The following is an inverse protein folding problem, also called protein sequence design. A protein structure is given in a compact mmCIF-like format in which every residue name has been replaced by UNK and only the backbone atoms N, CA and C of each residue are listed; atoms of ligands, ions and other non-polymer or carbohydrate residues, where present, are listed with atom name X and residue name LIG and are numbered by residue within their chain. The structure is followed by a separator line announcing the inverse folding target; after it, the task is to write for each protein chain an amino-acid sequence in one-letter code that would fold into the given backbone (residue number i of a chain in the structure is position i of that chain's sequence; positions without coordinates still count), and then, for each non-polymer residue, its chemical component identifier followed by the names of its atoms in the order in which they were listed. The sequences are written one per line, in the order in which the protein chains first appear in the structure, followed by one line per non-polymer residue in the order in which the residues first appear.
data_IF_655934211747
#
_entry.id   IF_655934211747
#
_cell.length_a   1.000
_cell.length_b   1.000
_cell.length_c   1.000
_cell.angle_alpha   90.00
_cell.angle_beta   90.00
_cell.angle_gamma   90.00
#
_symmetry.space_group_name_H-M   'P 1'
#
loop_
_entity.id
_entity.type
_entity.pdbx_description
1 polymer ?
#
# COMPACT_ATOMS: atom_id res chain seq x y z
N UNK A 1 12.89 8.98 18.88
CA UNK A 1 12.13 7.74 18.36
C UNK A 1 10.64 7.52 18.63
N UNK A 2 9.78 7.41 17.52
CA UNK A 2 8.41 7.11 17.75
C UNK A 2 7.94 5.68 18.02
N UNK A 3 7.17 5.76 19.21
CA UNK A 3 6.58 4.08 19.26
C UNK A 3 5.43 3.81 18.28
N UNK A 4 5.57 2.20 18.19
CA UNK A 4 4.64 1.47 17.21
C UNK A 4 3.07 2.14 17.64
N UNK A 5 2.96 2.34 18.60
CA UNK A 5 1.38 2.86 18.95
C UNK A 5 1.34 4.37 18.26
N UNK A 6 2.08 5.00 19.21
CA UNK A 6 2.27 6.83 17.66
C UNK A 6 2.48 6.75 16.45
N UNK A 7 2.85 5.91 15.78
CA UNK A 7 3.00 5.47 14.36
C UNK A 7 1.96 5.30 13.98
N UNK A 8 0.93 4.23 14.72
CA UNK A 8 -0.52 4.22 14.04
C UNK A 8 -1.26 4.72 14.36
N UNK A 9 -1.13 5.73 15.25
CA UNK A 9 -2.46 6.98 15.79
C UNK A 9 -2.22 7.76 15.07
N UNK A 10 -0.70 7.77 14.01
CA UNK A 10 -0.49 9.70 13.85
C UNK A 10 -1.04 9.11 12.19
N UNK A 11 -0.79 7.86 11.28
CA UNK A 11 -1.15 7.16 10.41
C UNK A 11 -2.78 7.62 10.17
N UNK A 12 -3.28 6.77 10.77
CA UNK A 12 -4.88 6.79 10.86
C UNK A 12 -5.47 8.47 11.43
N UNK A 13 -4.96 9.20 12.23
CA UNK A 13 -5.73 10.28 12.44
C UNK A 13 -5.21 11.22 10.88
N UNK A 14 -4.08 11.35 10.28
CA UNK A 14 -3.88 12.30 9.05
C UNK A 14 -4.64 11.24 7.78
N UNK A 15 -4.90 10.28 7.63
CA UNK A 15 -5.80 10.21 6.57
C UNK A 15 -7.58 10.55 6.90
N UNK A 16 -8.05 10.00 8.15
CA UNK A 16 -9.06 10.48 9.07
C UNK A 16 -9.68 11.75 8.41
N UNK A 17 -8.32 12.72 8.94
CA UNK A 17 -8.42 14.21 8.90
C UNK A 17 -8.75 14.88 7.18
N UNK A 18 -8.65 13.45 6.10
CA UNK A 18 -8.69 13.81 4.72
C UNK A 18 -9.97 12.76 4.28
N UNK A 19 -10.80 12.54 5.19
CA UNK A 19 -12.14 12.37 5.30
C UNK A 19 -12.02 10.61 5.05
N UNK A 20 -11.26 10.23 5.31
CA UNK A 20 -11.37 8.43 5.29
C UNK A 20 -11.89 8.11 6.39
N UNK A 21 -12.68 7.18 6.58
CA UNK A 21 -13.39 6.36 7.66
C UNK A 21 -13.07 5.38 8.29
N UNK A 22 -11.69 5.67 9.52
CA UNK A 22 -11.55 4.42 10.47
C UNK A 22 -12.01 3.03 10.37
N UNK A 23 -11.26 2.22 10.02
CA UNK A 23 -11.93 0.57 9.96
C UNK A 23 -11.02 -0.25 10.31
N UNK A 24 -11.68 -0.96 11.20
CA UNK A 24 -10.97 -1.80 12.00
C UNK A 24 -10.02 -3.09 11.68
N UNK A 25 -9.32 -3.67 12.19
CA UNK A 25 -8.37 -5.04 11.48
C UNK A 25 -9.11 -5.70 11.28
N UNK A 26 -9.64 -6.28 10.10
CA UNK A 26 -10.06 -7.80 10.05
C UNK A 26 -9.30 -8.87 10.64
N UNK A 27 -9.92 -10.13 11.28
CA UNK A 27 -9.06 -11.28 12.12
C UNK A 27 -8.27 -11.40 10.97
N UNK A 28 -7.22 -12.09 11.66
CA UNK A 28 -6.28 -12.70 10.95
C UNK A 28 -7.22 -13.46 10.81
N UNK A 29 -7.26 -15.09 10.81
CA UNK A 29 -8.22 -15.85 10.28
C UNK A 29 -9.27 -15.60 9.75
N UNK A 30 -9.66 -15.53 8.17
CA UNK A 30 -10.64 -14.90 7.56
C UNK A 30 -11.63 -15.77 8.09
N UNK A 31 -12.80 -15.64 7.73
CA UNK A 31 -13.80 -16.17 7.59
C UNK A 31 -14.91 -16.97 6.76
N UNK A 32 -14.63 -15.31 5.87
CA UNK A 32 -15.34 -15.49 4.49
C UNK A 32 -14.93 -15.66 3.87
N UNK A 33 -13.55 -15.79 3.25
CA UNK A 33 -12.85 -16.25 2.23
C UNK A 33 -11.96 -17.55 2.38
N UNK A 34 -12.17 -18.37 1.21
CA UNK A 34 -11.88 -19.73 1.51
C UNK A 34 -10.48 -19.93 0.24
N UNK A 35 -10.22 -18.92 0.08
CA UNK A 35 -9.46 -18.99 -0.66
C UNK A 35 -7.78 -18.18 -0.04
N UNK A 36 -8.11 -17.59 1.62
CA UNK A 36 -7.08 -17.02 2.40
C UNK A 36 -7.06 -18.40 3.57
N UNK A 37 -5.63 -18.45 3.63
CA UNK A 37 -5.04 -19.31 4.56
C UNK A 37 -5.07 -18.37 6.22
N UNK A 38 -4.94 -17.18 5.92
CA UNK A 38 -4.09 -15.80 6.54
C UNK A 38 -4.98 -14.41 6.14
N UNK A 39 -5.30 -13.53 6.49
CA UNK A 39 -5.52 -12.33 6.11
C UNK A 39 -4.34 -11.43 5.81
N UNK A 40 -3.38 -11.62 4.49
CA UNK A 40 -2.20 -11.04 3.78
C UNK A 40 -1.74 -9.84 3.65
N UNK A 41 -3.06 -9.24 3.53
CA UNK A 41 -2.85 -7.52 3.44
C UNK A 41 -4.25 -6.44 4.21
N UNK A 42 -3.63 -5.40 3.77
CA UNK A 42 -4.90 -4.54 4.46
C UNK A 42 -5.94 -4.64 3.68
N UNK A 43 -5.69 -4.97 1.66
CA UNK A 43 -7.00 -4.92 0.57
C UNK A 43 -7.55 -5.88 1.19
N UNK A 44 -7.63 -6.94 2.03
CA UNK A 44 -8.15 -8.33 2.21
C UNK A 44 -9.65 -8.56 2.38
N UNK A 45 -9.77 -7.68 3.34
CA UNK A 45 -11.20 -7.28 3.78
C UNK A 45 -11.81 -6.27 2.97
N UNK A 46 -11.76 -5.82 1.58
CA UNK A 46 -12.44 -4.89 0.83
C UNK A 46 -12.35 -5.97 -0.37
N UNK A 47 -11.80 -6.14 -0.98
CA UNK A 47 -11.98 -7.64 -1.86
C UNK A 47 -12.98 -7.39 -2.91
N UNK A 48 -14.19 -7.65 -2.28
CA UNK A 48 -15.26 -7.10 -2.28
C UNK A 48 -15.56 -6.03 -2.98
N UNK A 49 -15.35 -5.02 -2.64
CA UNK A 49 -15.14 -3.49 -3.24
C UNK A 49 -15.03 -3.39 -4.36
N UNK A 50 -13.49 -4.04 -4.46
CA UNK A 50 -12.25 -4.00 -5.70
C UNK A 50 -13.46 -4.70 -6.79
N UNK A 51 -14.00 -6.05 -6.56
CA UNK A 51 -14.09 -6.99 -7.45
C UNK A 51 -15.58 -6.50 -8.10
N UNK A 52 -16.19 -5.25 -7.09
CA UNK A 52 -17.67 -4.54 -7.85
C UNK A 52 -18.68 -5.56 -7.08
N UNK A 53 -18.58 -6.58 -6.42
CA UNK A 53 -19.62 -7.43 -5.65
C UNK A 53 -19.90 -7.11 -4.21
N UNK A 54 -19.26 -5.97 -3.51
CA UNK A 54 -19.84 -5.31 -2.23
C UNK A 54 -19.77 -3.91 -2.44
N UNK A 55 -20.27 -2.92 -1.30
CA UNK A 55 -20.77 -1.69 -1.30
C UNK A 55 -20.19 -1.53 0.41
N UNK A 56 -20.48 0.03 0.54
CA UNK A 56 -19.75 0.58 2.06
C UNK A 56 -20.51 1.81 1.60
N UNK A 57 -20.90 2.17 2.80
CA UNK A 57 -21.07 3.50 2.96
C UNK A 57 -20.34 5.03 3.12
N UNK A 58 -18.87 4.61 2.64
CA UNK A 58 -17.43 5.89 2.50
C UNK A 58 -16.95 5.16 1.24
N UNK A 59 -16.35 6.07 0.75
CA UNK A 59 -15.60 5.85 -0.39
C UNK A 59 -14.16 6.10 -0.13
N UNK A 60 -13.73 6.59 1.11
CA UNK A 60 -12.42 6.15 1.79
C UNK A 60 -12.17 5.37 2.96
N UNK A 61 -11.31 4.75 3.28
CA UNK A 61 -10.94 3.83 4.74
C UNK A 61 -9.69 4.14 4.84
N UNK A 62 -9.12 4.23 6.19
CA UNK A 62 -7.80 3.91 6.48
C UNK A 62 -8.23 2.62 7.54
N UNK A 63 -6.78 2.03 7.93
CA UNK A 63 -6.71 1.10 8.62
C UNK A 63 -5.46 0.83 8.78
N UNK A 64 -5.29 -0.24 10.47
CA UNK A 64 -4.19 -0.62 10.60
C UNK A 64 -4.35 -2.74 10.78
N UNK A 65 -4.46 -2.98 9.60
CA UNK A 65 -4.26 -4.20 9.34
C UNK A 65 -3.36 -5.31 9.88
N UNK A 66 -3.85 -5.89 10.68
CA UNK A 66 -3.23 -7.18 11.23
C UNK A 66 -2.82 -8.16 10.04
N UNK A 67 -1.64 -9.12 9.90
CA UNK A 67 -0.85 -9.41 8.81
C UNK A 67 -0.26 -10.64 9.14
N UNK A 68 -0.18 -11.78 8.49
CA UNK A 68 0.35 -13.05 8.27
C UNK A 68 0.63 -13.23 6.62
N UNK A 69 1.90 -13.59 6.24
CA UNK A 69 2.09 -14.11 5.31
C UNK A 69 2.94 -15.43 5.23
N UNK A 70 2.32 -16.62 4.92
CA UNK A 70 2.92 -17.84 5.21
C UNK A 70 2.62 -18.80 4.34
N UNK A 71 2.12 -18.19 2.80
CA UNK A 71 1.45 -19.45 2.32
C UNK A 71 1.08 -18.46 0.74
N UNK A 72 0.78 -19.19 -0.27
CA UNK A 72 0.34 -18.00 -1.43
C UNK A 72 1.14 -17.24 -2.36
N UNK A 73 0.90 -16.36 -2.90
CA UNK A 73 1.76 -15.36 -3.88
C UNK A 73 2.41 -14.63 -2.90
N UNK A 74 2.24 -13.71 -1.59
CA UNK A 74 3.06 -13.42 -0.88
C UNK A 74 3.48 -14.25 0.39
N UNK A 75 4.57 -15.14 0.08
CA UNK A 75 5.00 -16.04 1.17
C UNK A 75 5.88 -15.19 1.63
N UNK A 76 6.28 -14.76 2.82
CA UNK A 76 7.67 -14.35 3.69
C UNK A 76 8.30 -15.73 4.20
N UNK A 77 7.75 -17.11 4.63
CA UNK A 77 8.70 -18.06 5.33
C UNK A 77 10.19 -18.29 4.81
N UNK A 78 10.38 -18.10 3.56
CA UNK A 78 11.50 -18.01 3.53
C UNK A 78 12.94 -17.15 3.58
N UNK A 79 11.92 -16.14 4.27
CA UNK A 79 12.39 -14.70 4.17
C UNK A 79 12.75 -14.37 5.80
N UNK A 80 11.87 -15.02 6.68
CA UNK A 80 11.54 -14.74 7.85
C UNK A 80 12.84 -15.01 8.71
N UNK A 81 13.71 -14.41 9.87
CA UNK A 81 14.70 -14.97 10.26
C UNK A 81 15.70 -14.55 9.59
N UNK A 82 16.04 -14.10 8.18
CA UNK A 82 17.16 -14.83 6.93
C UNK A 82 17.40 -12.32 7.03
N UNK A 83 16.64 -12.17 7.56
CA UNK A 83 16.37 -10.16 7.24
C UNK A 83 16.09 -9.88 8.61
N UNK A 84 16.26 -8.44 8.59
CA UNK A 84 15.78 -7.88 9.71
C UNK A 84 14.18 -7.40 9.69
N UNK A 85 13.64 -7.37 8.05
CA UNK A 85 12.37 -6.87 7.75
C UNK A 85 10.90 -7.45 7.63
N UNK A 86 11.76 -8.41 7.27
CA UNK A 86 10.39 -10.01 6.72
C UNK A 86 10.55 -10.63 8.74
N UNK A 87 8.68 -10.55 8.55
CA UNK A 87 7.92 -10.92 10.12
C UNK A 87 7.11 -11.85 9.79
N UNK A 88 6.91 -12.78 10.36
CA UNK A 88 5.33 -13.61 10.53
C UNK A 88 4.35 -13.04 10.94
N UNK A 89 4.22 -12.04 11.49
CA UNK A 89 3.51 -11.15 11.81
C UNK A 89 4.00 -9.44 11.78
N UNK A 90 3.04 -8.92 10.97
CA UNK A 90 2.98 -7.54 10.77
C UNK A 90 1.76 -6.73 10.83
N UNK A 91 1.81 -5.56 11.20
CA UNK A 91 0.62 -4.55 10.81
C UNK A 91 1.22 -3.87 9.31
N UNK A 92 -0.15 -3.74 8.20
CA UNK A 92 -0.35 -3.03 7.36
C UNK A 92 -1.00 -1.77 7.58
N UNK A 93 -0.14 -0.43 7.31
CA UNK A 93 -1.25 0.67 7.14
C UNK A 93 -1.30 1.17 6.26
N UNK A 94 -2.83 0.69 5.66
CA UNK A 94 -3.98 1.16 4.65
C UNK A 94 -4.77 2.21 4.53
N UNK A 95 -4.08 3.43 3.55
CA UNK A 95 -5.23 3.98 2.91
C UNK A 95 -6.17 3.30 1.45
N UNK A 96 -7.37 3.41 1.85
CA UNK A 96 -8.34 2.95 0.58
C UNK A 96 -8.92 4.29 0.21
N UNK A 97 -9.27 3.86 -1.79
CA UNK A 97 -9.96 5.14 -2.48
C UNK A 97 -10.69 4.19 -3.44
N UNK A 98 -12.21 3.92 -2.93
CA UNK A 98 -13.19 3.40 -3.72
C UNK A 98 -13.80 4.18 -4.66
N UNK A 99 -12.86 4.42 -5.78
CA UNK A 99 -13.76 4.92 -7.17
C UNK A 99 -13.43 6.48 -6.51
N UNK A 100 -12.85 7.44 -5.46
CA UNK A 100 -12.69 8.51 -5.18
C UNK A 100 -11.95 8.89 -5.72
N UNK A 101 -10.12 8.94 -5.22
CA UNK A 101 -8.90 9.89 -5.39
C UNK A 101 -8.05 8.77 -6.27
N UNK A 102 -7.33 9.03 -6.70
CA UNK A 102 -6.38 7.96 -7.12
C UNK A 102 -4.75 8.35 -7.53
N UNK A 103 -3.91 8.19 -8.27
CA UNK A 103 -2.62 8.49 -8.18
C UNK A 103 -2.18 9.85 -7.21
N UNK A 104 -2.14 10.87 -8.01
CA UNK A 104 -1.80 12.19 -7.91
C UNK A 104 -2.24 12.35 -6.47
N UNK A 105 -3.28 12.06 -5.77
CA UNK A 105 -3.68 12.22 -4.47
C UNK A 105 -2.99 11.28 -3.62
N UNK A 106 -2.67 10.60 -3.84
CA UNK A 106 -2.06 9.27 -2.88
C UNK A 106 -0.67 9.75 -2.81
N UNK A 107 0.27 9.87 -4.08
CA UNK A 107 1.32 10.39 -3.77
C UNK A 107 1.98 11.84 -3.35
N UNK A 108 0.81 12.67 -3.22
CA UNK A 108 0.72 14.01 -2.61
C UNK A 108 1.18 13.72 -1.05
N UNK A 109 -0.42 12.45 -0.23
CA UNK A 109 -0.47 12.41 0.50
C UNK A 109 0.60 11.76 1.58
N UNK A 110 1.07 10.89 0.38
CA UNK A 110 2.21 9.85 1.08
C UNK A 110 3.51 10.63 1.29
N UNK A 111 3.72 11.64 0.24
CA UNK A 111 5.28 12.63 0.47
C UNK A 111 4.70 13.48 1.70
N UNK A 112 3.89 14.08 1.87
CA UNK A 112 3.68 14.63 2.85
C UNK A 112 3.65 13.95 4.20
N UNK A 113 3.48 12.62 4.31
CA UNK A 113 3.04 11.62 5.95
C UNK A 113 4.47 11.64 6.06
N UNK A 114 5.30 10.78 4.78
CA UNK A 114 6.83 10.81 5.28
C UNK A 114 7.56 11.89 5.35
N UNK A 115 7.84 13.15 5.04
CA UNK A 115 8.25 14.20 4.79
C UNK A 115 8.00 15.25 5.79
N UNK A 116 6.92 15.52 6.13
CA UNK A 116 6.20 16.98 6.59
C UNK A 116 5.84 16.37 7.99
N UNK A 117 5.26 14.98 8.34
CA UNK A 117 4.65 14.55 9.35
C UNK A 117 5.37 13.95 10.34
N UNK A 118 6.03 12.72 9.74
CA UNK A 118 6.98 11.92 10.06
C UNK A 118 8.69 12.34 10.27
N UNK A 119 8.86 13.38 9.11
CA UNK A 119 10.17 14.18 8.97
C UNK A 119 11.46 13.60 8.53
N UNK A 120 11.07 12.33 7.70
CA UNK A 120 12.34 11.80 7.26
C UNK A 120 13.20 12.60 6.19
N UNK A 121 14.10 12.20 5.96
CA UNK A 121 15.17 13.49 5.55
C UNK A 121 14.64 13.12 3.70
N UNK A 122 14.63 14.07 3.19
CA UNK A 122 14.19 13.99 1.58
C UNK A 122 15.07 13.18 1.07
N UNK A 123 16.61 13.59 1.10
CA UNK A 123 17.56 13.45 0.36
C UNK A 123 18.05 12.00 0.17
N UNK A 124 17.36 10.95 1.37
CA UNK A 124 17.34 9.58 1.60
C UNK A 124 16.12 8.61 0.93
N UNK A 125 14.80 9.43 0.60
CA UNK A 125 13.80 8.58 -0.21
C UNK A 125 13.74 8.69 -1.74
N UNK A 126 13.46 7.42 -2.10
CA UNK A 126 13.20 6.97 -3.45
C UNK A 126 12.26 6.52 -3.57
N UNK A 127 11.71 6.79 -5.23
CA UNK A 127 10.18 6.60 -5.81
C UNK A 127 10.70 5.56 -6.86
N UNK A 128 9.63 4.81 -6.79
CA UNK A 128 9.71 3.83 -7.96
C UNK A 128 8.38 3.67 -9.00
N UNK A 129 8.49 3.43 -9.89
CA UNK A 129 7.59 3.76 -11.17
C UNK A 129 7.51 2.20 -12.30
N UNK A 130 6.57 1.49 -12.46
CA UNK A 130 6.21 0.49 -13.11
C UNK A 130 6.64 0.69 -14.62
N UNK A 131 7.89 0.48 -15.35
CA UNK A 131 8.72 0.59 -16.60
C UNK A 131 7.72 0.01 -17.81
N UNK A 132 6.53 -0.50 -17.38
CA UNK A 132 5.65 -1.33 -18.74
C UNK A 132 6.62 -2.80 -18.80
N UNK A 133 5.13 -3.39 -19.47
CA UNK A 133 5.87 -4.97 -20.29
C UNK A 133 4.37 -5.63 -19.98
N UNK A 134 4.79 -6.97 -20.47
CA UNK A 134 3.18 -7.63 -20.83
C UNK A 134 2.52 -7.42 -21.23
N UNK A 135 2.56 -6.45 -22.35
CA UNK A 135 1.37 -5.79 -23.29
C UNK A 135 1.06 -4.58 -21.81
N UNK A 136 1.16 -4.31 -20.88
CA UNK A 136 0.90 -3.43 -19.89
C UNK A 136 2.03 -2.23 -20.09
N UNK A 137 1.39 -0.78 -20.43
CA UNK A 137 2.58 0.53 -20.58
C UNK A 137 2.96 0.50 -19.36
N UNK A 138 4.18 1.62 -19.71
CA UNK A 138 5.21 2.65 -18.66
C UNK A 138 3.99 2.91 -18.02
N UNK A 139 3.67 3.35 -16.28
CA UNK A 139 2.98 4.49 -15.37
C UNK A 139 4.00 5.78 -15.60
N UNK A 140 3.82 6.27 -16.90
CA UNK A 140 4.21 7.94 -16.67
C UNK A 140 3.65 8.68 -16.24
N UNK A 141 2.48 8.67 -16.08
CA UNK A 141 1.92 9.28 -15.43
C UNK A 141 1.94 9.35 -13.53
N UNK A 142 2.40 8.07 -13.21
CA UNK A 142 2.62 8.17 -11.88
C UNK A 142 4.11 9.11 -12.00
N UNK A 143 5.03 8.82 -12.54
CA UNK A 143 6.37 9.44 -12.35
C UNK A 143 6.46 10.33 -12.62
N UNK A 144 5.33 11.18 -13.09
CA UNK A 144 4.92 12.80 -13.78
C UNK A 144 4.21 12.99 -12.30
N UNK A 145 3.51 12.72 -11.99
CA UNK A 145 3.06 12.79 -10.56
C UNK A 145 4.10 13.04 -9.57
N UNK A 146 5.12 12.23 -8.98
CA UNK A 146 6.26 12.47 -8.29
C UNK A 146 6.95 13.98 -8.71
N UNK A 147 7.81 14.14 -9.97
CA UNK A 147 8.00 14.97 -10.34
C UNK A 147 7.53 16.25 -10.30
N UNK A 148 5.83 16.55 -10.62
CA UNK A 148 4.78 17.95 -10.40
C UNK A 148 4.89 18.58 -8.86
N UNK A 149 4.12 17.10 -8.52
CA UNK A 149 3.27 17.21 -7.01
C UNK A 149 4.30 17.03 -5.97
N UNK A 150 5.44 16.77 -6.27
CA UNK A 150 6.68 16.60 -4.90
C UNK A 150 8.18 17.18 -4.72
N UNK A 151 8.63 17.74 -4.21
CA UNK A 151 10.24 17.90 -4.31
C UNK A 151 11.23 16.93 -4.31
N UNK A 152 10.92 15.56 -4.84
CA UNK A 152 11.66 14.73 -4.82
C UNK A 152 12.54 15.02 -6.50
N UNK A 153 13.50 14.51 -5.80
CA UNK A 153 14.44 14.91 -7.19
C UNK A 153 14.44 13.77 -7.99
N UNK A 154 14.53 14.14 -9.67
CA UNK A 154 13.99 13.47 -10.70
C UNK A 154 14.46 12.28 -11.08
N UNK A 155 16.26 12.58 -10.59
CA UNK A 155 17.17 10.86 -10.25
C UNK A 155 16.69 10.02 -9.03
N UNK A 156 15.69 10.79 -7.95
CA UNK A 156 15.02 9.68 -7.04
C UNK A 156 14.57 9.06 -7.57
N UNK A 157 13.77 8.75 -9.26
CA UNK A 157 11.94 8.41 -9.26
C UNK A 157 12.80 6.81 -10.24
N UNK A 158 12.76 6.07 -10.08
CA UNK A 158 13.13 5.17 -11.26
C UNK A 158 12.46 4.51 -11.65
N UNK A 159 12.39 3.34 -13.03
CA UNK A 159 11.66 2.77 -13.38
C UNK A 159 11.98 1.32 -13.08
N UNK A 160 11.01 -0.03 -12.92
CA UNK A 160 11.33 -1.00 -12.34
C UNK A 160 9.87 -1.83 -12.83
N UNK A 161 10.74 -3.24 -13.23
CA UNK A 161 10.32 -4.05 -14.09
C UNK A 161 8.35 -4.55 -13.31
N UNK A 162 7.63 -5.47 -13.70
CA UNK A 162 6.96 -6.23 -13.26
C UNK A 162 7.19 -7.04 -11.73
N UNK A 163 8.30 -6.89 -11.37
CA UNK A 163 8.74 -8.06 -9.99
C UNK A 163 8.61 -7.17 -8.77
N UNK A 164 8.91 -5.71 -9.06
CA UNK A 164 9.05 -4.81 -8.38
C UNK A 164 7.60 -3.55 -8.19
N UNK A 165 6.97 -3.09 -9.19
CA UNK A 165 5.89 -2.72 -9.19
C UNK A 165 5.11 -2.96 -10.63
N UNK A 166 4.86 -4.08 -10.30
CA UNK A 166 3.44 -4.87 -10.51
C UNK A 166 2.46 -5.17 -9.04
N UNK A 167 2.17 -5.04 -8.77
CA UNK A 167 1.17 -5.86 -7.34
C UNK A 167 -0.27 -6.90 -8.48
N UNK A 168 0.06 -8.03 -7.76
CA UNK A 168 -1.08 -8.69 -8.25
C UNK A 168 -1.69 -9.57 -6.95
N UNK A 169 -2.96 -9.69 -6.33
CA UNK A 169 -3.85 -10.15 -5.46
C UNK A 169 -3.19 -11.51 -5.33
N UNK A 170 -3.44 -12.12 -6.31
CA UNK A 170 -3.07 -13.82 -6.52
C UNK A 170 -3.15 -14.16 -7.69
N UNK A 171 -3.25 -15.60 -8.38
CA UNK A 171 -3.17 -15.86 -9.46
C UNK A 171 -4.60 -15.22 -10.21
N UNK A 172 -5.66 -15.03 -9.88
CA UNK A 172 -6.91 -14.38 -10.05
C UNK A 172 -7.54 -12.92 -8.93
N UNK A 173 -7.89 -12.22 -9.71
CA UNK A 173 -8.42 -10.79 -8.50
C UNK A 173 -7.68 -9.60 -9.05
N UNK A 174 -7.69 -8.72 -8.21
CA UNK A 174 -7.36 -7.09 -8.77
C UNK A 174 -5.75 -7.26 -8.88
N UNK A 175 -5.43 -6.83 -9.96
CA UNK A 175 -3.91 -6.35 -10.50
C UNK A 175 -3.49 -5.06 -10.79
N UNK A 176 -2.62 -4.61 -11.23
CA UNK A 176 -2.09 -3.28 -11.87
C UNK A 176 -0.56 -3.25 -11.43
N UNK A 177 0.10 -1.78 -12.45
CA UNK A 177 1.37 -1.23 -12.06
C UNK A 177 1.16 -0.29 -10.20
N UNK A 178 2.20 -0.56 -9.49
CA UNK A 178 1.89 0.33 -8.82
C UNK A 178 3.30 1.43 -8.87
N UNK A 179 3.14 2.24 -7.59
CA UNK A 179 4.17 3.09 -7.14
C UNK A 179 4.74 3.21 -5.59
N UNK A 180 6.05 2.62 -5.48
CA UNK A 180 6.21 2.90 -4.69
C UNK A 180 7.32 4.01 -3.79
N UNK A 181 7.48 4.30 -2.77
CA UNK A 181 8.54 5.25 -2.01
C UNK A 181 9.08 4.17 -0.57
N UNK A 182 10.55 4.33 -1.01
CA UNK A 182 11.56 3.66 -0.59
C UNK A 182 12.12 4.66 0.91
#
# INVERSE_FOLDING_TARGET
MKTSKQIRQEYISFFTERGHSFVRSAPVVPHDDPTLLFTNSGMAQFKDIFLGTGSREYNRAVNSQKCIRASGKHNDLEDVGHDNYHHTFFEMLGNWSFGDYFKQQAIVWAWELITEVWGLPKEKLWATVFEGGDGVDPDEEAEQFWWKETDIQKNQVLRYNKSDNFWEMGEVGPCGPCSELH
#
